data_IF_903514079374
#
_entry.id   IF_903514079374
#
_cell.length_a   1.000
_cell.length_b   1.000
_cell.length_c   1.000
_cell.angle_alpha   90.00
_cell.angle_beta   90.00
_cell.angle_gamma   90.00
#
_symmetry.space_group_name_H-M   'P 1'
#
loop_
_entity.id
_entity.type
_entity.pdbx_description
1 polymer ?
#
# COMPACT_ATOMS: atom_id res chain seq x y z
N UNK A 1 -11.87 -9.79 6.51
CA UNK A 1 -10.83 -9.56 6.95
C UNK A 1 -10.73 -8.02 7.53
N UNK A 2 -10.60 -7.85 8.58
CA UNK A 2 -10.20 -6.79 9.52
C UNK A 2 -8.53 -6.54 9.25
N UNK A 3 -8.60 -5.32 9.62
CA UNK A 3 -6.92 -4.56 9.16
C UNK A 3 -5.85 -5.21 10.00
N UNK A 4 -6.33 -6.30 10.89
CA UNK A 4 -5.28 -6.66 11.67
C UNK A 4 -5.23 -8.05 11.01
N UNK A 5 -5.98 -9.00 10.24
CA UNK A 5 -5.82 -9.65 9.99
C UNK A 5 -5.36 -9.39 8.41
N UNK A 6 -5.51 -8.52 8.18
CA UNK A 6 -4.67 -7.73 6.53
C UNK A 6 -3.37 -7.23 7.04
N UNK A 7 -3.42 -6.94 8.20
CA UNK A 7 -1.64 -7.00 8.50
C UNK A 7 -0.67 -7.97 8.53
N UNK A 8 -1.39 -8.96 9.09
CA UNK A 8 -0.82 -10.73 9.68
C UNK A 8 -0.49 -10.85 8.04
N UNK A 9 -1.27 -11.27 7.12
CA UNK A 9 -1.28 -11.40 5.82
C UNK A 9 -0.67 -10.91 4.86
N UNK A 10 -0.60 -9.89 5.07
CA UNK A 10 0.79 -8.60 4.48
C UNK A 10 2.17 -9.16 5.49
N UNK A 11 2.30 -8.83 6.25
CA UNK A 11 3.82 -9.48 6.97
C UNK A 11 4.08 -11.48 6.61
N UNK A 12 3.16 -11.95 6.34
CA UNK A 12 3.23 -13.33 6.14
C UNK A 12 3.99 -13.48 4.55
N UNK A 13 3.88 -12.64 4.13
CA UNK A 13 3.86 -12.61 2.30
C UNK A 13 5.54 -11.61 2.64
N UNK A 14 5.49 -10.46 3.12
CA UNK A 14 6.52 -9.89 3.57
C UNK A 14 8.15 -10.62 4.17
N UNK A 15 7.53 -11.68 4.50
CA UNK A 15 8.11 -12.57 5.45
C UNK A 15 8.97 -14.01 3.95
N UNK A 16 8.25 -13.85 3.03
CA UNK A 16 8.37 -15.09 1.85
C UNK A 16 9.00 -13.93 1.33
N UNK A 17 8.70 -12.67 0.58
CA UNK A 17 10.16 -11.79 -0.50
C UNK A 17 10.89 -11.72 0.60
N UNK A 18 11.35 -11.38 1.96
CA UNK A 18 12.47 -11.34 2.34
C UNK A 18 13.33 -12.70 2.49
N UNK A 19 12.87 -13.71 2.38
CA UNK A 19 13.55 -15.10 2.26
C UNK A 19 14.13 -15.08 0.39
N UNK A 20 13.24 -14.95 -0.43
CA UNK A 20 13.64 -14.98 -1.70
C UNK A 20 14.59 -13.47 -2.13
N UNK A 21 14.66 -12.16 -1.45
CA UNK A 21 15.59 -11.34 -1.60
C UNK A 21 17.09 -11.91 -1.14
N UNK A 22 17.26 -12.57 0.21
CA UNK A 22 18.26 -12.99 0.67
C UNK A 22 18.30 -14.17 -0.56
N UNK A 23 18.25 -14.73 -0.79
CA UNK A 23 18.63 -15.57 -1.88
C UNK A 23 19.14 -14.98 -3.40
N UNK A 24 18.50 -13.90 -3.59
CA UNK A 24 18.67 -13.75 -4.79
C UNK A 24 19.35 -11.98 -5.18
N UNK A 25 19.50 -11.43 -3.95
CA UNK A 25 20.58 -10.59 -3.93
C UNK A 25 21.33 -10.41 -2.76
N UNK A 26 21.28 -11.71 -1.99
CA UNK A 26 22.23 -11.29 -0.75
C UNK A 26 21.76 -10.73 0.49
N UNK A 27 20.53 -10.21 0.38
CA UNK A 27 19.71 -9.30 1.75
C UNK A 27 18.73 -8.74 1.26
N UNK A 28 17.58 -9.24 2.60
CA UNK A 28 16.29 -8.56 2.53
C UNK A 28 16.12 -7.28 2.08
N UNK A 29 15.35 -6.49 2.02
CA UNK A 29 14.85 -5.40 1.58
C UNK A 29 14.16 -4.57 3.30
N UNK A 30 15.44 -3.26 3.29
CA UNK A 30 14.95 -2.53 4.09
C UNK A 30 13.43 -1.41 4.16
N UNK A 31 12.85 -0.71 4.68
CA UNK A 31 12.12 -0.13 5.01
C UNK A 31 12.03 0.92 3.73
N UNK A 32 13.10 1.79 4.02
CA UNK A 32 13.62 2.37 2.47
C UNK A 32 12.99 1.59 0.98
N UNK A 33 13.75 0.62 0.70
CA UNK A 33 13.26 -0.07 -0.37
C UNK A 33 12.07 -0.64 -0.44
N UNK A 34 11.66 -0.66 0.99
CA UNK A 34 9.74 -1.09 0.65
C UNK A 34 9.04 0.28 0.28
N UNK A 35 9.65 1.60 0.88
CA UNK A 35 9.09 2.57 0.31
C UNK A 35 9.52 2.77 -0.91
N UNK A 36 10.11 2.42 -1.21
CA UNK A 36 10.72 2.78 -3.12
C UNK A 36 9.68 2.02 -4.03
N UNK A 37 9.62 0.71 -3.81
CA UNK A 37 8.59 -0.10 -4.57
C UNK A 37 7.06 0.39 -3.94
N UNK A 38 6.99 0.99 -3.18
CA UNK A 38 5.25 1.66 -2.63
C UNK A 38 5.16 2.99 -3.85
N UNK A 39 6.23 3.75 -3.96
CA UNK A 39 6.20 4.32 -4.96
C UNK A 39 5.55 4.53 -6.61
N UNK A 40 6.78 3.38 -6.73
CA UNK A 40 6.60 2.42 -8.01
C UNK A 40 5.29 2.20 -8.28
N UNK A 41 4.53 1.44 -7.26
CA UNK A 41 3.17 0.82 -7.42
C UNK A 41 2.16 1.96 -7.28
N UNK A 42 1.97 3.17 -6.43
CA UNK A 42 1.80 4.54 -6.58
C UNK A 42 1.66 5.22 -7.64
N UNK A 43 3.08 5.29 -8.68
CA UNK A 43 3.36 5.52 -10.35
C UNK A 43 2.35 4.60 -11.06
N UNK A 44 1.94 3.23 -10.74
CA UNK A 44 0.96 2.34 -11.87
C UNK A 44 -0.07 2.55 -11.11
N UNK A 45 -0.77 2.76 -10.32
CA UNK A 45 -2.00 2.81 -9.66
C UNK A 45 -2.22 4.63 -10.36
N UNK A 46 -1.51 5.25 -10.71
CA UNK A 46 -1.84 6.60 -11.29
C UNK A 46 -2.02 6.65 -12.38
N UNK A 47 -1.15 5.63 -13.77
CA UNK A 47 -1.64 5.42 -14.69
C UNK A 47 -2.68 4.76 -15.26
N UNK A 48 -3.37 3.70 -14.15
CA UNK A 48 -4.19 3.01 -14.24
C UNK A 48 -5.76 4.32 -13.66
N UNK A 49 -5.31 4.69 -12.89
CA UNK A 49 -6.70 5.71 -12.76
C UNK A 49 -6.51 6.54 -13.86
N UNK A 50 -5.68 7.48 -14.68
CA UNK A 50 -5.75 7.69 -15.80
C UNK A 50 -6.70 7.05 -16.83
N UNK A 51 -6.49 5.72 -17.29
CA UNK A 51 -6.85 4.93 -18.03
C UNK A 51 -8.18 4.78 -18.06
N UNK A 52 -8.81 4.63 -16.37
CA UNK A 52 -9.93 4.22 -16.39
C UNK A 52 -10.89 5.13 -16.32
N UNK A 53 -10.18 7.03 -16.02
CA UNK A 53 -10.88 8.37 -16.61
C UNK A 53 -11.14 8.36 -18.30
N UNK A 54 -10.35 7.27 -18.94
CA UNK A 54 -10.76 7.25 -20.61
C UNK A 54 -9.34 8.41 -20.74
N UNK A 55 -8.41 8.95 -20.35
CA UNK A 55 -7.20 9.87 -20.45
C UNK A 55 -6.08 9.18 -20.86
N UNK A 56 -6.69 7.85 -20.52
CA UNK A 56 -5.04 6.91 -21.53
C UNK A 56 -5.95 5.65 -21.76
N UNK A 57 -5.29 4.95 -22.84
CA UNK A 57 -5.41 3.85 -23.09
C UNK A 57 -5.37 2.35 -22.48
N UNK A 58 -5.87 1.49 -22.51
CA UNK A 58 -4.98 -0.04 -22.17
C UNK A 58 -6.04 -0.53 -21.94
N UNK A 59 -5.54 -2.16 -21.87
CA UNK A 59 -6.29 -3.29 -21.23
C UNK A 59 -6.91 -3.77 -19.75
N UNK A 60 -7.77 -4.67 -19.74
CA UNK A 60 -8.15 -4.82 -18.35
C UNK A 60 -8.33 -4.13 -17.47
N UNK A 61 -8.25 -2.61 -17.58
CA UNK A 61 -8.12 -1.69 -16.60
C UNK A 61 -8.27 -1.98 -15.16
N UNK A 62 -9.98 -2.32 -15.09
CA UNK A 62 -10.46 -2.57 -13.68
C UNK A 62 -9.30 -3.92 -12.95
N UNK A 63 -9.06 -4.80 -13.50
CA UNK A 63 -8.58 -5.66 -12.75
C UNK A 63 -6.98 -5.71 -12.79
N UNK A 64 -6.37 -4.49 -13.31
CA UNK A 64 -5.09 -3.95 -12.99
C UNK A 64 -5.18 -2.52 -12.07
N UNK A 65 -6.10 -1.96 -11.84
CA UNK A 65 -6.57 -1.09 -10.60
C UNK A 65 -7.11 -1.61 -8.93
N UNK A 66 -8.05 -2.90 -9.36
CA UNK A 66 -7.79 -3.86 -8.32
C UNK A 66 -6.38 -3.98 -7.42
N UNK A 67 -5.90 -4.47 -8.67
CA UNK A 67 -4.78 -5.12 -8.06
C UNK A 67 -3.68 -4.02 -7.73
N UNK A 68 -3.26 -3.22 -7.94
CA UNK A 68 -2.42 -2.02 -7.82
C UNK A 68 -3.03 -1.38 -6.01
N UNK A 69 -4.46 -1.44 -6.19
CA UNK A 69 -5.27 -0.57 -5.03
C UNK A 69 -4.64 -1.55 -3.87
N UNK A 70 -4.58 -2.96 -4.16
CA UNK A 70 -4.17 -4.07 -3.15
C UNK A 70 -2.67 -4.07 -3.10
N UNK A 71 -1.67 -3.51 -3.77
CA UNK A 71 -0.21 -3.65 -4.01
C UNK A 71 0.14 -2.29 -2.92
N UNK A 72 -0.43 -1.01 -3.51
CA UNK A 72 -0.69 0.33 -2.51
C UNK A 72 -0.72 -0.06 -1.15
N UNK A 73 -1.81 -1.05 -0.65
CA UNK A 73 -2.68 -1.36 0.92
C UNK A 73 -1.19 -2.04 1.64
N UNK A 74 -0.97 -3.23 0.75
CA UNK A 74 -0.27 -4.07 1.11
C UNK A 74 1.07 -3.18 1.62
N UNK A 75 1.52 -2.28 1.05
CA UNK A 75 2.96 -1.76 1.31
C UNK A 75 2.60 -0.70 2.36
N UNK A 76 1.50 0.29 2.64
CA UNK A 76 0.92 0.83 3.96
C UNK A 76 0.85 0.04 4.82
N UNK A 77 0.47 -1.12 4.74
CA UNK A 77 0.03 -2.27 6.24
C UNK A 77 1.51 -3.11 6.35
N UNK A 78 2.59 -2.95 5.72
CA UNK A 78 3.57 -3.38 6.33
C UNK A 78 4.39 -2.59 6.70
N UNK A 79 4.62 -1.52 6.04
CA UNK A 79 5.22 -0.28 6.66
C UNK A 79 4.85 0.23 7.96
N UNK A 80 3.27 0.17 8.23
CA UNK A 80 2.92 0.57 9.03
C UNK A 80 3.08 -0.57 10.32
N UNK A 81 3.35 -1.46 10.02
CA UNK A 81 3.83 -2.62 11.23
C UNK A 81 5.22 -2.67 11.73
N UNK A 82 6.10 -2.26 10.33
CA UNK A 82 7.81 -2.31 10.42
C UNK A 82 8.24 -0.98 11.53
N UNK A 83 7.14 0.10 11.56
CA UNK A 83 7.29 1.45 12.24
C UNK A 83 6.28 1.46 14.02
N UNK A 84 5.52 0.16 13.67
CA UNK A 84 4.87 -0.43 14.92
C UNK A 84 3.48 0.96 15.42
N UNK A 85 3.01 1.47 14.11
CA UNK A 85 2.21 2.53 13.83
C UNK A 85 0.40 1.31 14.04
N UNK A 86 -0.22 2.18 14.96
CA UNK A 86 -1.73 1.65 15.29
C UNK A 86 -2.65 2.19 13.97
N UNK A 87 -2.50 1.50 12.45
CA UNK A 87 -2.93 2.05 11.43
C UNK A 87 -4.47 2.45 11.33
N UNK A 88 -4.98 1.72 12.22
CA UNK A 88 -6.73 1.66 12.22
C UNK A 88 -7.26 3.18 13.29
N UNK A 89 -6.12 3.31 14.81
CA UNK A 89 -6.08 3.94 15.52
C UNK A 89 -5.58 5.55 14.68
N UNK A 90 -5.08 5.57 13.70
CA UNK A 90 -4.52 6.60 13.10
C UNK A 90 -4.82 7.35 12.19
N UNK A 91 -5.35 5.74 11.24
CA UNK A 91 -6.50 6.28 10.34
C UNK A 91 -7.87 7.23 11.06
N UNK A 92 -8.96 6.45 11.91
CA UNK A 92 -9.48 7.06 12.81
C UNK A 92 -9.89 8.80 13.28
N UNK A 93 -8.33 8.76 13.90
CA UNK A 93 -8.02 10.51 14.13
C UNK A 93 -8.25 11.09 13.25
N UNK A 94 -6.90 10.97 12.08
CA UNK A 94 -6.69 12.01 10.96
C UNK A 94 -7.95 12.14 10.27
N UNK A 95 -8.84 11.40 10.35
CA UNK A 95 -10.17 11.65 9.09
C UNK A 95 -11.16 12.31 10.19
N UNK A 96 -11.36 12.11 11.42
CA UNK A 96 -11.82 12.87 12.50
C UNK A 96 -11.45 14.40 12.34
N UNK A 97 -10.47 14.62 12.65
CA UNK A 97 -9.24 15.65 12.36
C UNK A 97 -9.78 16.49 11.54
N UNK A 98 -9.94 16.26 10.11
CA UNK A 98 -10.08 16.39 8.82
C UNK A 98 -11.93 16.49 8.90
N UNK A 99 -12.44 15.74 9.57
CA UNK A 99 -13.70 16.34 9.72
C UNK A 99 -14.31 17.67 10.31
N UNK A 100 -13.57 17.54 11.67
CA UNK A 100 -13.29 18.67 12.11
C UNK A 100 -13.37 20.14 11.56
N UNK A 101 -12.29 20.39 10.95
CA UNK A 101 -11.88 21.23 10.26
C UNK A 101 -12.06 21.64 9.23
N UNK A 102 -13.43 21.09 8.40
CA UNK A 102 -14.54 21.08 7.14
C UNK A 102 -15.36 21.78 7.63
N UNK A 103 -15.97 21.12 8.83
CA UNK A 103 -17.39 21.87 9.82
C UNK A 103 -17.05 22.88 9.84
N UNK A 104 -15.99 23.55 10.04
CA UNK A 104 -15.55 25.42 10.78
C UNK A 104 -15.10 25.83 10.14
N UNK A 105 -15.72 25.22 8.76
CA UNK A 105 -15.44 26.53 7.16
C UNK A 105 -16.83 27.06 7.56
#
# INVERSE_FOLDING_TARGET
MDIKELSKRALEVRGKYAIFEKERYGRAWNNCDIMQGFVGDVGDLAKLVMAKEGIRGGENIDEKLEHEIADCLWSVLVLSEKYGIDLEKSFTQTMGDIENRLNNL
#
